data_IF_666665966374
#
_entry.id   IF_666665966374
#
_cell.length_a   1.000
_cell.length_b   1.000
_cell.length_c   1.000
_cell.angle_alpha   90.00
_cell.angle_beta   90.00
_cell.angle_gamma   90.00
#
_symmetry.space_group_name_H-M   'P 1'
#
loop_
_entity.id
_entity.type
_entity.pdbx_description
1 polymer ?
#
# COMPACT_ATOMS: atom_id res chain seq x y z
N UNK A 1 7.57 8.00 -33.63
CA UNK A 1 6.70 8.85 -33.76
C UNK A 1 5.56 8.96 -32.60
N UNK A 2 4.99 9.29 -31.57
CA UNK A 2 4.30 9.31 -30.93
C UNK A 2 2.77 9.16 -30.85
N UNK A 3 2.18 8.24 -30.74
CA UNK A 3 0.43 8.39 -31.13
C UNK A 3 -0.24 9.83 -30.65
N UNK A 4 -1.31 10.30 -31.55
CA UNK A 4 -1.83 11.46 -31.15
C UNK A 4 -2.58 11.80 -29.53
N UNK A 5 -2.57 10.15 -29.10
CA UNK A 5 -3.10 10.58 -27.81
C UNK A 5 -1.94 9.90 -26.48
N UNK A 6 -0.87 9.88 -26.68
CA UNK A 6 0.42 9.91 -26.39
C UNK A 6 0.62 11.41 -25.57
N UNK A 7 1.01 11.04 -24.16
CA UNK A 7 1.48 12.00 -23.08
C UNK A 7 2.18 12.98 -23.99
N UNK A 8 3.06 12.47 -24.76
CA UNK A 8 4.46 13.25 -25.36
C UNK A 8 4.21 13.33 -26.65
N UNK A 9 3.32 13.25 -27.38
CA UNK A 9 2.60 13.87 -28.67
C UNK A 9 2.76 15.15 -29.10
N UNK A 10 2.67 16.36 -28.11
CA UNK A 10 2.51 17.37 -28.01
C UNK A 10 4.09 18.20 -27.69
N UNK A 11 5.15 17.95 -27.23
CA UNK A 11 6.31 18.01 -27.14
C UNK A 11 6.97 18.10 -28.28
N UNK A 12 8.18 19.10 -28.08
CA UNK A 12 9.34 19.22 -28.95
C UNK A 12 10.05 18.40 -29.35
N UNK A 13 11.19 18.23 -30.13
CA UNK A 13 11.81 17.20 -30.68
C UNK A 13 13.04 17.85 -30.30
N UNK A 14 13.99 17.80 -29.66
CA UNK A 14 15.36 18.45 -29.06
C UNK A 14 16.56 16.81 -29.94
N UNK A 15 16.89 18.04 -30.43
CA UNK A 15 18.09 16.99 -31.44
C UNK A 15 19.83 17.48 -30.40
N UNK A 16 20.41 16.51 -30.29
CA UNK A 16 21.82 16.62 -29.72
C UNK A 16 23.06 15.62 -30.29
N UNK A 17 24.09 16.29 -30.43
CA UNK A 17 24.73 15.92 -31.00
C UNK A 17 25.78 15.43 -29.38
N UNK A 18 26.50 13.71 -29.50
CA UNK A 18 27.14 13.21 -28.46
C UNK A 18 28.46 13.45 -28.85
N UNK A 19 29.37 13.62 -27.49
CA UNK A 19 30.90 13.32 -28.36
C UNK A 19 31.15 12.18 -28.98
N UNK A 20 30.96 11.41 -29.67
CA UNK A 20 31.21 10.65 -30.83
C UNK A 20 30.80 11.51 -32.20
N UNK A 21 29.78 12.35 -32.13
CA UNK A 21 29.35 13.32 -33.38
C UNK A 21 28.17 12.45 -33.47
N UNK A 22 27.55 11.75 -32.46
CA UNK A 22 26.40 10.68 -33.44
C UNK A 22 25.00 12.15 -32.96
N UNK A 23 24.14 12.23 -33.79
CA UNK A 23 22.88 13.33 -33.71
C UNK A 23 21.78 11.88 -32.94
N UNK A 24 21.47 12.93 -32.05
CA UNK A 24 20.52 11.52 -31.20
C UNK A 24 19.23 13.00 -31.27
N UNK A 25 17.87 12.15 -31.51
CA UNK A 25 16.59 13.24 -31.29
C UNK A 25 15.96 12.59 -30.08
N UNK A 26 15.64 13.41 -29.33
CA UNK A 26 15.01 12.93 -27.78
C UNK A 26 13.30 13.80 -28.13
N UNK A 27 12.74 14.02 -26.99
CA UNK A 27 11.70 15.18 -26.49
C UNK A 27 12.20 15.79 -25.88
N UNK A 28 11.66 16.89 -25.07
CA UNK A 28 12.09 17.74 -24.16
C UNK A 28 11.54 16.92 -23.03
N UNK A 29 11.99 17.25 -21.88
CA UNK A 29 11.34 17.14 -20.47
C UNK A 29 9.84 17.55 -20.32
N UNK A 30 9.25 16.60 -20.06
CA UNK A 30 7.61 16.82 -19.64
C UNK A 30 7.36 17.68 -18.26
N UNK A 31 7.07 18.35 -18.24
CA UNK A 31 6.25 19.05 -16.69
C UNK A 31 5.27 18.34 -16.36
N UNK A 32 4.78 18.13 -15.44
CA UNK A 32 3.26 17.63 -14.78
C UNK A 32 2.32 18.80 -14.56
N UNK A 33 1.57 18.72 -15.28
CA UNK A 33 0.40 19.68 -15.07
C UNK A 33 -0.10 19.94 -13.91
N UNK A 34 -0.60 21.15 -13.50
CA UNK A 34 -1.69 21.34 -12.17
C UNK A 34 -3.15 20.43 -12.56
N UNK A 35 -3.76 19.80 -12.05
CA UNK A 35 -4.86 19.48 -11.99
C UNK A 35 -6.02 19.91 -11.08
N UNK A 36 -6.67 20.52 -11.90
CA UNK A 36 -7.90 21.73 -10.98
C UNK A 36 -9.00 20.33 -11.28
N UNK A 37 -9.81 20.46 -10.30
CA UNK A 37 -11.22 19.86 -9.81
C UNK A 37 -10.81 18.34 -9.18
N UNK A 38 -11.82 18.27 -8.22
CA UNK A 38 -11.24 16.97 -7.26
C UNK A 38 -12.51 15.91 -7.68
N UNK A 39 -12.63 14.93 -8.42
CA UNK A 39 -13.52 13.60 -8.40
C UNK A 39 -12.23 12.47 -7.93
N UNK A 40 -12.75 12.31 -6.66
CA UNK A 40 -12.36 10.99 -6.16
C UNK A 40 -12.76 9.66 -6.72
N UNK A 41 -11.68 8.51 -7.03
CA UNK A 41 -12.22 7.20 -7.14
C UNK A 41 -11.90 6.72 -5.58
N UNK A 42 -12.55 5.76 -5.37
CA UNK A 42 -12.30 4.76 -4.01
C UNK A 42 -12.00 3.70 -4.70
N UNK A 43 -10.63 3.49 -4.14
CA UNK A 43 -10.02 2.22 -4.98
C UNK A 43 -10.34 0.84 -4.08
N UNK A 44 -10.79 -0.06 -5.19
CA UNK A 44 -11.73 -1.54 -4.81
C UNK A 44 -10.31 -2.52 -5.25
N UNK A 45 -10.37 -3.74 -4.75
CA UNK A 45 -9.51 -4.63 -4.94
C UNK A 45 -9.13 -4.97 -6.39
N UNK A 46 -10.53 -4.85 -6.96
CA UNK A 46 -10.81 -5.81 -8.64
C UNK A 46 -9.82 -4.46 -9.73
N UNK A 47 -9.94 -3.17 -9.28
CA UNK A 47 -9.66 -2.38 -9.92
C UNK A 47 -7.56 -2.44 -10.44
N UNK A 48 -8.41 -1.94 -12.09
CA UNK A 48 -6.83 -1.81 -12.86
C UNK A 48 -7.25 -0.40 -13.71
N UNK A 49 -5.96 0.36 -13.68
CA UNK A 49 -5.47 1.54 -14.36
C UNK A 49 -6.45 1.28 -15.69
N UNK A 50 -6.72 0.58 -16.74
CA UNK A 50 -7.18 0.30 -17.96
C UNK A 50 -8.18 0.27 -17.91
N UNK A 51 -8.51 -0.67 -16.68
CA UNK A 51 -9.66 -0.45 -16.74
C UNK A 51 -10.87 0.94 -16.14
N UNK A 52 -10.33 1.55 -15.25
CA UNK A 52 -10.37 2.67 -14.92
C UNK A 52 -10.47 4.10 -15.80
N UNK A 53 -8.96 3.92 -16.39
CA UNK A 53 -8.97 4.90 -17.81
C UNK A 53 -10.41 4.57 -18.85
N UNK A 54 -11.07 3.51 -19.02
CA UNK A 54 -11.57 3.44 -19.84
C UNK A 54 -12.88 3.40 -18.97
N UNK A 55 -13.41 3.51 -17.93
CA UNK A 55 -14.70 3.52 -16.94
C UNK A 55 -14.65 5.44 -17.03
N UNK A 56 -13.28 6.21 -17.05
CA UNK A 56 -13.93 7.64 -16.86
C UNK A 56 -13.59 8.08 -18.22
N UNK A 57 -12.60 8.21 -18.96
CA UNK A 57 -12.40 8.58 -20.18
C UNK A 57 -12.84 7.99 -21.96
N UNK A 58 -13.06 6.78 -21.54
CA UNK A 58 -13.35 5.56 -22.34
C UNK A 58 -12.44 5.09 -23.73
N UNK A 59 -11.39 5.49 -22.77
CA UNK A 59 -9.93 5.67 -23.50
C UNK A 59 -8.70 4.84 -22.38
N UNK A 60 -8.82 3.38 -22.62
CA UNK A 60 -8.11 2.62 -21.11
C UNK A 60 -6.42 3.52 -21.75
N UNK A 61 -5.71 3.61 -22.77
CA UNK A 61 -4.54 4.18 -22.49
C UNK A 61 -4.40 5.49 -21.66
N UNK A 62 -5.21 6.22 -21.33
CA UNK A 62 -5.18 7.44 -20.58
C UNK A 62 -5.01 7.12 -19.27
N UNK A 63 -4.94 6.18 -18.51
CA UNK A 63 -4.21 5.88 -17.43
C UNK A 63 -3.40 6.79 -16.81
N UNK A 64 -2.45 7.09 -17.73
CA UNK A 64 -1.95 8.21 -17.13
C UNK A 64 -1.83 9.17 -16.73
N UNK A 65 -3.23 9.76 -17.05
CA UNK A 65 -3.86 10.82 -16.75
C UNK A 65 -4.10 11.10 -15.06
N UNK A 66 -4.54 10.37 -14.55
CA UNK A 66 -4.58 9.81 -13.16
C UNK A 66 -3.09 9.47 -12.58
N UNK A 67 -2.18 8.88 -13.19
CA UNK A 67 -0.93 9.18 -12.66
C UNK A 67 -0.34 10.56 -12.61
N UNK A 68 -0.49 11.92 -13.62
CA UNK A 68 -0.21 12.87 -13.51
C UNK A 68 -0.98 13.60 -12.46
N UNK A 69 -2.14 13.48 -11.94
CA UNK A 69 -2.88 13.83 -10.86
C UNK A 69 -2.48 13.57 -9.80
N UNK A 70 -2.03 12.35 -9.56
CA UNK A 70 -0.97 11.99 -7.90
C UNK A 70 -0.08 11.89 -8.21
N UNK A 71 0.65 12.76 -8.12
CA UNK A 71 2.13 13.38 -7.87
C UNK A 71 3.08 12.43 -6.60
N UNK A 72 2.06 12.28 -5.52
CA UNK A 72 2.94 11.60 -4.15
C UNK A 72 3.20 10.30 -4.47
N UNK A 73 2.62 9.92 -5.86
CA UNK A 73 3.08 8.14 -6.12
C UNK A 73 3.88 8.17 -7.39
N UNK A 74 5.07 7.95 -6.51
CA UNK A 74 6.01 7.44 -7.78
C UNK A 74 5.99 6.58 -8.93
N UNK A 75 5.04 5.38 -8.30
CA UNK A 75 4.96 4.00 -9.49
C UNK A 75 3.20 4.02 -9.81
N UNK A 76 2.79 3.57 -10.86
CA UNK A 76 1.41 3.37 -11.47
C UNK A 76 0.72 2.42 -10.27
N UNK A 77 1.63 1.20 -9.87
CA UNK A 77 0.83 0.74 -9.13
C UNK A 77 0.91 0.66 -7.70
N UNK A 78 1.52 1.61 -7.13
CA UNK A 78 0.91 2.26 -5.95
C UNK A 78 0.31 3.29 -5.91
N UNK A 79 -1.09 3.64 -7.08
CA UNK A 79 -1.76 4.35 -7.22
C UNK A 79 -2.95 3.24 -6.08
N UNK A 80 -2.83 1.82 -6.96
CA UNK A 80 -3.67 0.64 -6.36
C UNK A 80 -3.43 -0.07 -5.26
N UNK A 81 -2.01 0.23 -4.56
CA UNK A 81 -1.35 -0.26 -4.05
C UNK A 81 -1.28 -1.97 -4.14
N UNK A 82 -0.78 -2.41 -5.59
CA UNK A 82 -0.31 -3.31 -6.49
C UNK A 82 0.90 -3.65 -6.30
N UNK A 83 1.93 -2.53 -5.29
CA UNK A 83 3.26 -3.23 -5.62
C UNK A 83 3.93 -4.37 -5.02
N UNK A 84 4.96 -5.04 -5.26
CA UNK A 84 5.88 -5.61 -4.87
C UNK A 84 5.73 -5.89 -3.02
N UNK A 85 6.50 -5.02 -2.47
CA UNK A 85 5.84 -4.55 -1.16
C UNK A 85 5.07 -3.87 -0.67
N UNK A 86 4.71 -4.86 0.05
CA UNK A 86 3.33 -5.03 0.87
C UNK A 86 3.57 -4.65 2.27
N UNK A 87 2.05 -4.19 3.33
CA UNK A 87 2.43 -4.09 4.70
C UNK A 87 0.91 -5.18 4.86
N UNK A 88 1.58 -6.17 5.89
CA UNK A 88 0.57 -7.38 6.31
C UNK A 88 0.39 -6.94 8.10
N UNK A 89 -0.99 -6.68 8.37
CA UNK A 89 -0.97 -6.74 9.85
C UNK A 89 -1.59 -8.44 10.29
N UNK A 90 -0.46 -8.72 11.36
CA UNK A 90 -1.02 -10.02 12.17
C UNK A 90 -1.27 -10.06 13.50
N UNK A 91 -2.90 -9.95 13.41
CA UNK A 91 -3.19 -10.12 14.96
C UNK A 91 -2.74 -11.26 15.73
N UNK A 92 -2.15 -11.15 16.93
CA UNK A 92 -1.25 -12.21 17.69
C UNK A 92 -2.24 -12.11 18.85
N UNK A 93 -1.94 -13.26 19.78
CA UNK A 93 -1.95 -13.79 20.97
C UNK A 93 -1.05 -14.64 21.70
N UNK A 94 -0.53 -14.95 22.96
CA UNK A 94 0.34 -14.95 23.23
C UNK A 94 0.17 -16.38 24.64
N UNK A 95 0.55 -17.24 24.80
CA UNK A 95 0.63 -17.37 26.39
C UNK A 95 1.61 -17.39 27.46
N UNK A 96 1.28 -17.18 28.64
CA UNK A 96 2.21 -16.32 29.15
C UNK A 96 2.00 -14.93 29.69
N UNK A 97 3.09 -14.94 30.51
CA UNK A 97 3.28 -13.38 31.33
C UNK A 97 3.47 -12.38 30.78
N UNK A 98 4.46 -12.69 29.30
CA UNK A 98 5.12 -11.95 28.83
C UNK A 98 5.26 -12.26 27.51
N UNK A 99 5.13 -11.07 26.55
CA UNK A 99 5.11 -11.72 25.13
C UNK A 99 6.75 -11.79 24.47
N UNK A 100 6.45 -12.99 23.57
CA UNK A 100 8.16 -13.47 23.01
C UNK A 100 8.63 -12.54 22.18
N UNK A 101 8.79 -11.22 21.90
CA UNK A 101 8.62 -9.82 21.23
C UNK A 101 10.36 -9.92 20.71
N UNK A 102 10.96 -10.13 21.13
CA UNK A 102 12.67 -10.15 20.77
C UNK A 102 12.99 -11.10 20.20
N UNK A 103 12.04 -12.49 19.99
CA UNK A 103 12.54 -13.64 19.18
C UNK A 103 11.86 -13.53 18.22
N UNK A 104 10.38 -12.78 18.26
CA UNK A 104 9.82 -13.06 16.96
C UNK A 104 10.26 -11.60 15.89
N UNK A 105 11.04 -10.81 16.47
CA UNK A 105 11.55 -9.73 15.60
C UNK A 105 12.29 -10.29 15.05
N UNK A 106 13.34 -10.83 15.46
CA UNK A 106 14.43 -11.57 15.58
C UNK A 106 14.13 -12.71 14.32
N UNK A 107 13.23 -13.53 14.50
CA UNK A 107 13.00 -14.35 13.35
C UNK A 107 12.63 -14.03 12.04
N UNK A 108 11.36 -12.93 12.41
CA UNK A 108 11.12 -12.28 11.05
C UNK A 108 12.12 -11.93 10.44
N UNK A 109 12.78 -10.78 10.92
CA UNK A 109 14.01 -9.93 10.26
C UNK A 109 14.98 -10.39 9.41
N UNK A 110 15.12 -12.05 10.26
CA UNK A 110 16.52 -12.98 9.25
C UNK A 110 15.76 -13.28 7.94
N UNK A 111 14.59 -13.47 7.35
CA UNK A 111 13.86 -13.65 6.84
C UNK A 111 14.26 -13.10 5.71
N UNK A 112 14.75 -13.90 4.28
CA UNK A 112 14.85 -12.97 3.34
C UNK A 112 13.55 -12.25 2.35
N UNK A 113 13.47 -11.26 2.31
CA UNK A 113 12.30 -10.05 1.64
C UNK A 113 11.56 -9.53 2.81
N UNK A 114 11.88 -9.97 4.13
CA UNK A 114 11.45 -9.18 5.22
C UNK A 114 12.01 -7.62 5.30
N UNK A 115 11.47 -6.56 4.94
CA UNK A 115 12.12 -5.26 5.31
C UNK A 115 11.50 -4.82 6.62
N UNK A 116 10.45 -4.50 7.13
CA UNK A 116 10.21 -4.14 8.26
C UNK A 116 9.25 -4.89 9.40
N UNK A 117 9.57 -5.06 10.33
CA UNK A 117 9.04 -5.54 11.62
C UNK A 117 8.28 -4.52 12.46
N UNK A 118 7.11 -4.38 12.84
CA UNK A 118 6.94 -2.99 13.78
C UNK A 118 5.91 -3.95 14.54
N UNK A 119 5.70 -4.05 15.86
CA UNK A 119 5.09 -4.59 17.05
C UNK A 119 3.89 -3.45 17.28
N UNK A 120 2.75 -3.89 17.72
CA UNK A 120 1.46 -2.53 17.81
C UNK A 120 0.56 -3.02 19.03
N UNK A 121 0.54 -1.89 20.01
CA UNK A 121 -0.60 -2.42 20.77
C UNK A 121 -1.60 -1.57 20.81
N UNK A 122 -2.61 -2.00 20.16
CA UNK A 122 -4.09 -1.19 20.70
C UNK A 122 -4.74 -1.31 21.82
N UNK A 123 -5.02 -0.32 22.89
CA UNK A 123 -5.60 -0.39 23.90
C UNK A 123 -7.08 0.03 24.14
N UNK A 124 -7.75 -0.81 24.30
CA UNK A 124 -9.37 -0.74 24.50
C UNK A 124 -9.85 -0.62 25.63
N UNK A 125 -10.70 0.47 26.36
CA UNK A 125 -11.11 -0.03 27.56
C UNK A 125 -12.69 -0.95 27.56
N UNK A 126 -12.57 -2.02 27.63
CA UNK A 126 -14.04 -2.94 27.41
C UNK A 126 -14.86 -2.70 29.16
N UNK A 127 -15.84 -2.75 28.82
CA UNK A 127 -17.04 -2.89 30.43
C UNK A 127 -17.24 -4.04 30.60
N UNK A 128 -16.86 -4.37 31.75
CA UNK A 128 -16.78 -6.14 32.40
C UNK A 128 -17.93 -6.36 33.59
N UNK A 129 -18.47 -6.81 33.52
CA UNK A 129 -19.36 -7.25 35.26
C UNK A 129 -18.57 -8.13 35.48
N UNK A 130 -18.50 -7.29 36.86
CA UNK A 130 -17.44 -8.26 37.88
C UNK A 130 -18.19 -8.51 39.14
N UNK A 131 -18.22 -9.40 39.66
CA UNK A 131 -18.79 -9.88 40.75
C UNK A 131 -17.77 -9.38 42.24
N UNK A 132 -17.50 -8.57 42.87
CA UNK A 132 -16.96 -7.81 43.94
C UNK A 132 -17.85 -8.13 45.59
N UNK A 133 -17.50 -8.83 46.31
CA UNK A 133 -17.96 -9.95 47.55
C UNK A 133 -19.45 -9.69 47.45
N UNK A 134 -19.75 -10.66 46.32
CA UNK A 134 -21.52 -11.07 46.13
C UNK A 134 -22.31 -9.52 45.86
N UNK A 135 -21.95 -8.53 45.19
CA UNK A 135 -22.50 -7.57 44.22
C UNK A 135 -21.83 -7.49 42.56
N UNK A 136 -22.49 -7.31 41.87
CA UNK A 136 -22.32 -6.82 40.36
C UNK A 136 -22.14 -5.71 40.11
N UNK A 137 -20.61 -4.84 40.59
CA UNK A 137 -20.16 -3.91 39.65
C UNK A 137 -20.04 -4.04 38.06
N UNK A 138 -20.16 -2.82 37.47
CA UNK A 138 -19.63 -2.34 35.99
C UNK A 138 -18.29 -1.87 36.31
N UNK A 139 -17.28 -2.67 36.16
CA UNK A 139 -15.71 -1.69 35.80
C UNK A 139 -15.33 -2.07 34.61
N UNK A 140 -14.66 -1.07 34.17
CA UNK A 140 -13.63 -0.48 32.85
C UNK A 140 -12.15 -1.50 33.02
N UNK A 141 -11.98 -2.97 32.09
CA UNK A 141 -11.32 -3.23 31.57
C UNK A 141 -10.60 -3.15 30.43
N UNK A 142 -9.17 -2.82 30.78
CA UNK A 142 -7.96 -2.88 29.80
C UNK A 142 -8.19 -3.82 28.65
N UNK A 143 -8.11 -3.69 27.42
CA UNK A 143 -7.98 -4.99 26.66
C UNK A 143 -7.02 -4.96 25.92
N UNK A 144 -6.41 -5.45 25.28
CA UNK A 144 -4.84 -4.97 24.78
C UNK A 144 -5.04 -5.85 23.34
N UNK A 145 -5.56 -5.26 21.77
CA UNK A 145 -5.26 -5.85 20.79
C UNK A 145 -3.89 -5.62 20.71
N UNK A 146 -3.03 -6.65 20.03
CA UNK A 146 -1.82 -6.78 19.67
C UNK A 146 -2.16 -6.67 18.21
N UNK A 147 -0.93 -6.70 17.66
CA UNK A 147 -0.41 -6.59 16.00
C UNK A 147 1.19 -6.94 15.89
N UNK A 148 1.36 -7.27 14.65
CA UNK A 148 2.76 -7.22 14.28
C UNK A 148 2.32 -6.89 12.83
N UNK A 149 3.02 -5.65 12.74
CA UNK A 149 2.93 -5.22 11.17
C UNK A 149 4.62 -5.77 10.22
N UNK A 150 4.64 -6.20 9.00
CA UNK A 150 5.50 -6.97 8.81
C UNK A 150 5.34 -6.25 7.36
N UNK A 151 6.29 -5.89 7.07
CA UNK A 151 6.71 -4.81 5.66
C UNK A 151 7.47 -5.72 4.48
N UNK A 152 7.01 -6.42 3.28
CA UNK A 152 7.71 -7.74 2.73
C UNK A 152 7.43 -7.73 1.37
N UNK A 153 8.84 -8.25 0.81
CA UNK A 153 8.86 -8.39 -0.67
C UNK A 153 7.53 -9.68 -0.73
N UNK A 154 5.86 -9.49 -1.08
CA UNK A 154 5.73 -11.06 -1.51
C UNK A 154 6.09 -11.69 -2.57
N UNK A 155 6.89 -11.41 -3.51
CA UNK A 155 7.46 -12.44 -4.86
C UNK A 155 8.68 -13.01 -4.13
N UNK A 156 8.95 -12.80 -2.51
CA UNK A 156 10.02 -13.93 -1.87
C UNK A 156 9.70 -14.13 -1.02
N UNK A 157 8.51 -14.11 -0.25
CA UNK A 157 8.22 -14.76 1.45
C UNK A 157 6.46 -15.01 1.10
N UNK A 158 5.90 -15.78 1.31
CA UNK A 158 4.13 -15.85 1.51
C UNK A 158 3.93 -15.28 3.34
N UNK A 159 2.78 -14.24 3.28
CA UNK A 159 2.42 -14.28 4.43
C UNK A 159 2.31 -15.60 5.24
N UNK A 160 1.94 -16.39 4.52
CA UNK A 160 1.92 -17.77 5.40
C UNK A 160 2.82 -18.18 5.86
N UNK A 161 4.32 -17.65 5.20
CA UNK A 161 5.47 -17.96 5.93
C UNK A 161 5.60 -17.36 6.89
N UNK A 162 5.10 -15.95 6.88
CA UNK A 162 5.09 -15.24 7.94
C UNK A 162 5.07 -15.56 9.14
N UNK A 163 3.68 -15.97 9.44
CA UNK A 163 2.86 -16.66 9.94
C UNK A 163 3.48 -18.06 10.62
N UNK A 164 3.88 -18.93 10.31
CA UNK A 164 4.47 -20.03 10.41
C UNK A 164 5.54 -19.53 11.66
N UNK A 165 6.49 -18.29 11.32
CA UNK A 165 7.72 -17.94 12.02
C UNK A 165 7.03 -17.31 13.25
N UNK A 166 6.00 -16.63 12.91
CA UNK A 166 5.34 -16.05 14.44
C UNK A 166 4.58 -17.58 15.35
N UNK A 167 4.02 -18.33 14.53
CA UNK A 167 3.97 -19.27 15.63
C UNK A 167 5.07 -20.15 16.17
N UNK A 168 6.11 -20.33 15.59
CA UNK A 168 7.42 -21.33 16.17
C UNK A 168 7.89 -20.20 17.43
N UNK A 169 7.88 -18.62 16.70
CA UNK A 169 7.73 -17.64 17.90
C UNK A 169 7.61 -18.01 19.29
N UNK A 170 5.94 -18.79 19.19
CA UNK A 170 5.26 -19.10 20.62
C UNK A 170 3.83 -18.17 20.11
N UNK A 171 3.57 -17.59 19.00
CA UNK A 171 2.25 -16.40 19.19
C UNK A 171 1.23 -17.26 18.21
N UNK A 172 -0.02 -17.40 18.64
CA UNK A 172 -1.42 -17.95 18.06
C UNK A 172 -1.25 -16.25 17.23
N UNK A 173 -1.33 -16.97 15.69
CA UNK A 173 -1.81 -15.93 14.76
C UNK A 173 -2.83 -15.82 13.72
N UNK A 174 -3.77 -14.88 13.93
CA UNK A 174 -5.35 -14.47 12.91
C UNK A 174 -4.45 -14.56 11.74
N UNK A 175 -5.58 -14.95 10.83
CA UNK A 175 -5.54 -14.78 9.41
C UNK A 175 -4.92 -13.10 9.04
N UNK A 176 -3.93 -13.35 8.29
CA UNK A 176 -3.13 -11.47 7.96
C UNK A 176 -4.14 -10.36 7.52
N UNK A 177 -4.07 -9.26 7.73
CA UNK A 177 -5.03 -8.18 6.73
C UNK A 177 -4.07 -7.22 6.01
N UNK A 178 -4.64 -7.63 4.80
CA UNK A 178 -3.18 -6.57 4.14
C UNK A 178 -3.53 -4.94 4.64
N UNK A 179 -2.56 -4.50 5.07
CA UNK A 179 -2.29 -2.53 4.74
C UNK A 179 -2.77 -2.19 3.58
N UNK A 180 -3.62 -2.51 2.62
CA UNK A 180 -3.30 -1.96 1.33
C UNK A 180 -4.26 -0.55 0.99
N UNK A 181 -4.88 -0.33 -0.38
CA UNK A 181 -5.06 0.72 -0.64
C UNK A 181 -6.28 0.50 -1.17
N UNK A 182 -7.39 -0.38 -0.59
CA UNK A 182 -8.53 -0.47 -0.48
C UNK A 182 -9.37 0.42 0.09
N UNK A 183 -10.33 1.18 -0.65
CA UNK A 183 -11.37 2.28 0.12
C UNK A 183 -10.34 3.02 0.41
N UNK A 184 -8.88 3.62 0.19
CA UNK A 184 -8.26 5.03 0.30
C UNK A 184 -8.48 5.40 -1.61
N UNK A 185 -8.96 6.85 -1.46
CA UNK A 185 -9.21 7.79 -2.60
C UNK A 185 -7.79 7.82 -3.60
N UNK A 186 -8.18 8.06 -5.16
CA UNK A 186 -6.94 8.27 -6.27
C UNK A 186 -8.01 9.79 -6.97
N UNK A 187 -7.60 10.61 -7.21
CA UNK A 187 -7.89 11.55 -7.94
C UNK A 187 -7.93 11.32 -9.77
N UNK A 188 -9.05 11.56 -10.26
CA UNK A 188 -9.67 11.20 -11.53
C UNK A 188 -9.74 12.53 -11.92
N UNK A 189 -8.76 13.05 -12.68
CA UNK A 189 -8.60 14.30 -13.66
C UNK A 189 -10.20 14.47 -14.80
N UNK A 190 -10.57 15.53 -14.77
CA UNK A 190 -10.90 15.72 -15.51
C UNK A 190 -10.80 15.35 -17.13
N UNK A 191 -12.04 14.93 -17.84
CA UNK A 191 -11.63 14.69 -19.66
C UNK A 191 -11.57 16.23 -19.92
N UNK A 192 -10.49 16.58 -20.03
CA UNK A 192 -10.12 17.86 -20.95
C UNK A 192 -9.78 17.56 -22.05
N UNK A 193 -10.70 17.70 -23.27
CA UNK A 193 -9.80 17.71 -24.92
C UNK A 193 -9.30 18.58 -25.24
N UNK A 194 -7.69 18.85 -24.59
CA UNK A 194 -6.86 19.68 -25.33
C UNK A 194 -6.49 19.22 -26.51
#
# INVERSE_FOLDING_TARGET
MFSRISRYHKLPDVVTTDSSGRTLASKTLRRLPQVSGTFAHTVEDGDRLDHLAYKYYQQSRNWWRMNDANPEFLSPQALLGKEPIVTDRFAVTFAGAQPPWITVVRNLTQQVGVEAVLVVEDLHLTTQQVSVAGQTVIVNVEQFERAILVTYNQLNILASALASVMTASGFVVRPPERTGRVGAEIIIPRNVTG
#
